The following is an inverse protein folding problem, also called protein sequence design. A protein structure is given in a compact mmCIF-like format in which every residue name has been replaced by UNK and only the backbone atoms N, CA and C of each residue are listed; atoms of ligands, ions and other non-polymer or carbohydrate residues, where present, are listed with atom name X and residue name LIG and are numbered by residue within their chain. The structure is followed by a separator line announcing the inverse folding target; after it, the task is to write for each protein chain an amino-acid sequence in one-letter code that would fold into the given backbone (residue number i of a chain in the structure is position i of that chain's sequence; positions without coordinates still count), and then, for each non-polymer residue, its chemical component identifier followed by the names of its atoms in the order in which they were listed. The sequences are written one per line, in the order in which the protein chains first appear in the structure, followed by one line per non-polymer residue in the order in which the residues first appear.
data_IF_605979129936
#
_entry.id   IF_605979129936
#
_cell.length_a   1.000
_cell.length_b   1.000
_cell.length_c   1.000
_cell.angle_alpha   90.00
_cell.angle_beta   90.00
_cell.angle_gamma   90.00
#
_symmetry.space_group_name_H-M   'P 1'
#
loop_
_entity.id
_entity.type
_entity.pdbx_description
1 polymer ?
#
# COMPACT_ATOMS: atom_id res chain seq x y z
N UNK A 1 33.50 -0.72 -21.47
CA UNK A 1 32.36 -0.85 -21.14
C UNK A 1 31.83 -0.76 -19.29
N UNK A 2 31.35 0.29 -19.23
CA UNK A 2 30.99 0.35 -17.73
C UNK A 2 30.32 -0.97 -17.40
N UNK A 3 30.69 -1.75 -16.49
CA UNK A 3 30.24 -2.23 -15.69
C UNK A 3 28.79 -1.45 -14.89
N UNK A 4 27.79 -1.79 -15.74
CA UNK A 4 26.41 -1.35 -14.55
C UNK A 4 26.53 -1.82 -13.82
N UNK A 5 26.28 -1.54 -12.56
CA UNK A 5 26.49 -2.54 -11.71
C UNK A 5 24.75 -2.59 -11.26
N UNK A 6 24.13 -3.40 -11.23
CA UNK A 6 23.12 -4.13 -11.06
C UNK A 6 22.79 -3.59 -10.39
N UNK A 7 21.68 -2.20 -9.49
CA UNK A 7 20.83 -2.43 -8.58
C UNK A 7 20.45 -3.53 -7.57
N UNK A 8 21.45 -3.67 -6.44
CA UNK A 8 21.30 -4.85 -5.64
C UNK A 8 19.82 -4.85 -5.29
N UNK A 9 19.44 -6.21 -5.37
CA UNK A 9 17.81 -6.28 -5.06
C UNK A 9 17.71 -5.75 -3.44
N UNK A 10 18.48 -6.22 -2.57
CA UNK A 10 17.95 -5.27 -1.28
C UNK A 10 17.62 -3.63 -1.02
N UNK A 11 18.85 -3.27 -2.04
CA UNK A 11 18.44 -1.85 -2.37
C UNK A 11 17.21 -1.14 -2.83
N UNK A 12 16.70 -2.26 -3.84
CA UNK A 12 15.22 -1.82 -4.76
C UNK A 12 14.44 -2.12 -3.66
N UNK A 13 14.38 -3.26 -2.99
CA UNK A 13 13.69 -3.40 -2.20
C UNK A 13 13.08 -2.18 -1.07
N UNK A 14 14.29 -2.13 -0.52
CA UNK A 14 14.46 -0.95 0.52
C UNK A 14 13.83 0.41 0.07
N UNK A 15 13.83 0.80 -1.53
CA UNK A 15 13.48 1.93 -2.15
C UNK A 15 12.10 1.53 -1.88
N UNK A 16 11.65 0.41 -2.89
CA UNK A 16 10.22 -0.04 -2.36
C UNK A 16 9.39 0.33 -1.20
N UNK A 17 9.91 -0.30 0.26
CA UNK A 17 9.37 0.24 1.23
C UNK A 17 9.08 1.82 1.29
N UNK A 18 10.00 2.39 1.30
CA UNK A 18 10.39 4.01 1.50
C UNK A 18 8.92 4.59 0.09
N UNK A 19 8.83 3.95 -1.11
CA UNK A 19 7.96 4.81 -1.97
C UNK A 19 6.74 4.74 -1.27
N UNK A 20 6.11 3.13 -0.56
CA UNK A 20 5.03 2.83 0.08
C UNK A 20 4.54 3.42 1.44
N UNK A 21 5.82 3.80 2.04
CA UNK A 21 5.50 4.85 2.97
C UNK A 21 5.24 6.52 2.66
N UNK A 22 5.88 6.65 1.41
CA UNK A 22 5.66 8.07 0.69
C UNK A 22 4.26 8.15 0.16
N UNK A 23 3.57 7.05 -0.51
CA UNK A 23 2.56 6.52 -0.82
C UNK A 23 1.44 7.17 0.42
N UNK A 24 1.67 6.24 1.44
CA UNK A 24 0.79 6.51 3.00
C UNK A 24 0.61 7.96 3.01
N UNK A 25 2.01 8.32 3.05
CA UNK A 25 1.89 10.14 3.76
C UNK A 25 0.82 11.24 2.60
N UNK A 26 1.15 10.57 1.26
CA UNK A 26 0.71 10.94 0.41
C UNK A 26 -0.69 11.21 0.05
N UNK A 27 -1.07 9.72 0.08
CA UNK A 27 -2.63 9.29 -0.27
C UNK A 27 -3.60 10.08 0.22
N UNK A 28 -4.86 10.28 -1.03
CA UNK A 28 -5.73 10.95 -0.54
C UNK A 28 -7.23 10.23 0.37
N UNK A 29 -7.90 10.91 1.07
CA UNK A 29 -8.42 9.97 1.85
C UNK A 29 -9.19 8.82 1.42
N UNK A 30 -9.99 8.60 -0.16
CA UNK A 30 -10.32 7.54 -0.68
C UNK A 30 -9.43 6.41 -1.46
N UNK A 31 -8.41 6.82 -1.41
CA UNK A 31 -7.49 5.80 -1.60
C UNK A 31 -6.94 5.10 0.08
N UNK A 32 -6.78 5.65 0.75
CA UNK A 32 -6.46 4.95 1.71
C UNK A 32 -7.41 4.16 1.74
N UNK A 33 -8.72 4.72 2.39
CA UNK A 33 -9.97 3.71 1.89
C UNK A 33 -10.01 2.31 1.07
N UNK A 34 -9.69 2.89 0.17
CA UNK A 34 -9.83 1.80 -0.94
C UNK A 34 -8.43 0.94 -0.55
N UNK A 35 -7.15 0.96 -0.30
CA UNK A 35 -6.20 -0.05 0.34
C UNK A 35 -6.73 -0.83 1.67
N UNK A 36 -7.52 -0.52 2.20
CA UNK A 36 -8.06 -0.73 3.81
C UNK A 36 -9.20 -1.51 3.68
N UNK A 37 -10.02 -1.78 2.15
CA UNK A 37 -10.92 -2.69 1.87
C UNK A 37 -11.14 -3.76 1.10
N UNK A 38 -10.16 -2.93 0.10
CA UNK A 38 -9.62 -3.99 -1.29
C UNK A 38 -8.51 -3.91 -1.30
N UNK A 39 -7.48 -3.64 -0.81
CA UNK A 39 -5.99 -3.63 -1.19
C UNK A 39 -5.92 -2.76 -2.51
N UNK A 40 -4.87 -3.74 -2.99
CA UNK A 40 -4.10 -3.18 -4.72
C UNK A 40 -3.49 -2.50 -4.33
N UNK A 41 -2.34 -2.18 -3.65
CA UNK A 41 -1.13 -1.66 -3.72
C UNK A 41 0.33 -2.60 -4.34
N UNK A 42 0.75 -2.06 -5.32
CA UNK A 42 1.38 -2.46 -6.53
C UNK A 42 2.60 -1.72 -6.93
N UNK A 43 3.99 -2.35 -7.35
CA UNK A 43 4.96 -1.89 -7.62
C UNK A 43 5.32 -1.54 -8.81
N UNK A 44 5.83 -0.59 -8.77
CA UNK A 44 6.35 -0.11 -9.99
C UNK A 44 7.84 0.17 -10.39
N UNK A 45 8.41 -0.96 -11.01
CA UNK A 45 9.83 -1.03 -11.20
C UNK A 45 10.40 -1.18 -12.45
N UNK A 46 10.60 0.36 -13.00
CA UNK A 46 11.49 0.10 -14.43
C UNK A 46 12.71 0.61 -14.37
N UNK A 47 13.38 -0.08 -15.38
CA UNK A 47 14.79 0.24 -15.54
C UNK A 47 14.56 1.44 -17.16
N UNK A 48 15.19 2.41 -16.59
CA UNK A 48 15.24 3.30 -17.49
C UNK A 48 16.91 4.04 -17.85
N UNK A 49 17.51 3.82 -18.91
CA UNK A 49 18.77 4.18 -19.18
C UNK A 49 19.84 4.15 -18.26
N UNK A 50 19.99 2.61 -17.77
CA UNK A 50 20.65 2.30 -16.84
C UNK A 50 20.57 2.13 -15.63
N UNK A 51 19.09 3.15 -15.32
CA UNK A 51 19.09 3.58 -14.03
C UNK A 51 17.47 2.84 -13.50
N UNK A 52 17.47 1.98 -12.35
CA UNK A 52 16.19 1.45 -11.69
C UNK A 52 15.32 2.58 -10.78
N UNK A 53 14.12 2.76 -11.59
CA UNK A 53 12.68 3.48 -11.18
C UNK A 53 11.95 3.18 -9.83
N UNK A 54 11.69 3.59 -8.80
CA UNK A 54 10.76 2.80 -8.22
C UNK A 54 9.57 3.71 -7.51
N UNK A 55 8.38 2.61 -7.46
CA UNK A 55 6.96 3.71 -7.44
C UNK A 55 6.13 2.64 -6.61
N UNK A 56 5.20 3.20 -5.98
CA UNK A 56 3.57 2.49 -6.02
C UNK A 56 2.60 3.03 -6.19
N UNK A 57 2.23 2.33 -7.41
CA UNK A 57 0.56 2.63 -7.78
C UNK A 57 -0.72 1.31 -7.22
N UNK A 58 -1.67 2.20 -7.56
CA UNK A 58 -2.90 1.21 -7.15
C UNK A 58 -3.46 0.20 -8.47
N UNK A 59 -3.46 -0.99 -8.32
CA UNK A 59 -3.61 -1.89 -9.32
C UNK A 59 -4.99 -3.08 -8.53
N UNK A 60 -6.15 -2.90 -9.89
CA UNK A 60 -6.94 -3.69 -9.37
C UNK A 60 -6.78 -5.36 -9.60
N UNK A 61 -5.48 -5.69 -10.18
CA UNK A 61 -5.18 -6.90 -10.46
C UNK A 61 -4.26 -7.31 -9.09
N UNK A 62 -4.43 -8.65 -9.27
CA UNK A 62 -3.95 -9.20 -8.13
C UNK A 62 -2.44 -9.57 -8.25
N UNK A 63 -1.46 -9.20 -7.45
CA UNK A 63 -0.21 -9.33 -7.13
C UNK A 63 0.49 -9.15 -5.54
N UNK A 64 1.98 -9.69 -5.54
CA UNK A 64 2.21 -9.47 -4.05
C UNK A 64 1.89 -8.45 -3.10
N UNK A 65 2.14 -7.38 -3.56
CA UNK A 65 1.65 -6.16 -2.27
C UNK A 65 0.23 -6.23 -2.68
N UNK A 66 -0.98 -6.74 -2.85
CA UNK A 66 -2.43 -5.87 -3.41
C UNK A 66 -2.70 -6.84 -2.20
N UNK A 67 -2.26 -7.30 -1.20
CA UNK A 67 -3.03 -7.67 -0.02
C UNK A 67 -2.54 -6.91 1.62
N UNK A 68 -1.32 -6.16 1.11
CA UNK A 68 -0.97 -5.45 1.95
C UNK A 68 -1.72 -4.34 2.35
N UNK A 69 -2.25 -4.19 3.68
CA UNK A 69 -3.10 -2.73 4.34
C UNK A 69 -4.60 -3.26 4.08
N UNK A 70 -4.85 -4.36 3.59
CA UNK A 70 -6.06 -5.15 3.82
C UNK A 70 -6.74 -5.17 4.45
N UNK A 71 -8.04 -4.69 5.61
CA UNK A 71 -8.48 -5.14 6.64
C UNK A 71 -9.12 -6.50 6.24
N UNK A 72 -9.25 -7.84 6.99
CA UNK A 72 -10.31 -8.57 7.11
C UNK A 72 -10.92 -9.24 6.34
N UNK A 73 -10.75 -10.16 5.32
CA UNK A 73 -11.48 -10.57 3.46
C UNK A 73 -12.92 -11.12 4.49
N UNK A 74 -12.94 -11.44 5.58
CA UNK A 74 -13.86 -12.04 5.98
C UNK A 74 -15.62 -11.42 6.50
N UNK A 75 -14.76 -9.79 6.65
CA UNK A 75 -16.11 -8.86 7.30
C UNK A 75 -16.07 -8.29 6.48
N UNK A 76 -17.71 -7.68 6.51
CA UNK A 76 -18.24 -6.68 5.66
C UNK A 76 -17.57 -5.31 6.07
N UNK A 77 -17.13 -4.25 5.21
CA UNK A 77 -16.48 -3.13 5.25
C UNK A 77 -16.75 -1.77 6.46
N UNK A 78 -18.73 -2.23 6.48
CA UNK A 78 -19.12 -1.75 7.74
C UNK A 78 -18.57 -2.10 9.08
N UNK A 79 -18.62 -3.31 9.17
CA UNK A 79 -18.30 -4.18 10.62
C UNK A 79 -16.29 -3.90 10.54
N UNK A 80 -16.46 -3.52 9.45
CA UNK A 80 -14.28 -3.57 9.35
C UNK A 80 -14.60 -2.02 10.27
N UNK A 81 -14.87 -1.12 9.31
CA UNK A 81 -14.92 0.15 9.48
C UNK A 81 -15.35 0.77 11.00
N UNK A 82 -15.94 0.04 11.14
CA UNK A 82 -16.79 0.57 12.79
C UNK A 82 -16.22 -0.28 14.13
N UNK A 83 -15.03 -1.53 13.90
CA UNK A 83 -14.18 -1.79 14.58
C UNK A 83 -12.66 -0.85 14.38
N UNK A 84 -12.61 -0.48 13.42
CA UNK A 84 -11.31 0.39 13.33
C UNK A 84 -11.66 1.66 13.80
N UNK A 85 -12.85 2.31 13.63
CA UNK A 85 -12.94 3.70 14.14
C UNK A 85 -12.47 3.51 15.77
N UNK A 86 -13.43 2.48 16.52
CA UNK A 86 -13.39 2.06 17.86
C UNK A 86 -12.33 2.15 18.22
N UNK A 87 -10.83 1.41 17.89
CA UNK A 87 -9.89 1.49 18.19
C UNK A 87 -9.35 3.00 17.96
N UNK A 88 -9.64 3.61 17.12
CA UNK A 88 -8.56 4.50 16.45
C UNK A 88 -9.33 6.04 17.48
N UNK A 89 -10.63 5.87 18.12
CA UNK A 89 -11.13 6.88 18.57
C UNK A 89 -11.76 7.89 17.56
N UNK A 90 -11.96 7.35 16.17
CA UNK A 90 -12.91 8.09 15.36
C UNK A 90 -14.00 8.08 15.68
N UNK A 91 -14.45 8.79 14.84
CA UNK A 91 -16.36 9.10 14.48
C UNK A 91 -16.94 7.75 14.10
N UNK A 92 -18.01 7.48 14.27
CA UNK A 92 -18.44 6.11 13.72
C UNK A 92 -18.62 6.27 12.20
N UNK A 93 -18.37 5.16 11.49
CA UNK A 93 -18.29 5.56 10.05
C UNK A 93 -19.75 5.16 9.63
N UNK A 94 -20.50 5.85 8.50
CA UNK A 94 -21.69 5.56 7.95
C UNK A 94 -21.46 3.85 7.02
N UNK A 95 -22.95 3.18 7.81
CA UNK A 95 -22.87 1.97 6.89
C UNK A 95 -23.16 2.25 5.09
N UNK A 96 -23.34 3.46 4.68
CA UNK A 96 -23.61 2.98 3.02
C UNK A 96 -22.30 3.74 2.29
N UNK A 97 -21.36 3.04 1.58
CA UNK A 97 -19.98 2.64 0.69
C UNK A 97 -19.53 4.45 0.81
N UNK A 98 -20.48 4.85 -0.15
CA UNK A 98 -21.00 6.49 -0.56
C UNK A 98 -20.56 7.32 0.24
N UNK A 99 -21.29 7.28 1.24
CA UNK A 99 -20.87 8.09 2.50
C UNK A 99 -19.45 7.83 3.65
N UNK A 100 -18.72 6.60 3.20
CA UNK A 100 -17.25 6.31 3.95
C UNK A 100 -16.47 6.94 3.29
N UNK A 101 -16.74 7.46 2.40
CA UNK A 101 -15.51 8.09 1.71
C UNK A 101 -15.70 9.73 2.14
N UNK A 102 -16.68 10.40 2.16
CA UNK A 102 -16.81 11.52 2.84
C UNK A 102 -16.62 11.51 4.28
N UNK A 103 -16.83 10.39 5.21
CA UNK A 103 -16.54 10.61 6.26
C UNK A 103 -15.26 10.62 6.62
N UNK A 104 -14.38 9.56 6.18
CA UNK A 104 -12.86 9.58 5.99
C UNK A 104 -12.40 10.58 5.82
N UNK A 105 -12.41 11.50 4.69
CA UNK A 105 -12.48 12.79 4.48
C UNK A 105 -12.41 13.81 5.12
N UNK A 106 -13.65 13.87 5.95
CA UNK A 106 -14.17 14.65 6.92
C UNK A 106 -13.34 14.36 8.34
N UNK A 107 -12.70 12.72 8.87
CA UNK A 107 -12.57 12.60 10.01
C UNK A 107 -10.94 12.63 10.16
N UNK A 108 -10.41 13.28 11.00
CA UNK A 108 -8.94 13.56 11.21
C UNK A 108 -7.68 12.19 11.45
N UNK A 109 -9.18 12.04 12.70
CA UNK A 109 -8.96 10.72 13.39
C UNK A 109 -8.59 9.39 12.47
N UNK A 110 -9.81 9.03 11.94
CA UNK A 110 -9.45 8.47 11.19
C UNK A 110 -8.81 8.10 10.30
N UNK A 111 -8.28 9.41 9.58
CA UNK A 111 -6.91 9.27 8.24
C UNK A 111 -5.96 9.04 9.14
N UNK A 112 -5.83 9.55 10.46
CA UNK A 112 -4.33 10.00 11.11
C UNK A 112 -4.58 7.96 11.37
N UNK A 113 -5.58 6.98 12.04
CA UNK A 113 -5.87 5.89 11.98
C UNK A 113 -5.08 4.85 10.83
N UNK A 114 -5.96 5.07 9.66
CA UNK A 114 -5.65 4.64 8.58
C UNK A 114 -4.53 4.22 8.17
N UNK A 115 -3.80 5.93 8.10
CA UNK A 115 -2.47 6.16 8.07
C UNK A 115 -1.43 5.31 8.36
N UNK A 116 -1.47 4.77 10.27
CA UNK A 116 -0.97 4.43 10.75
C UNK A 116 -0.84 3.31 10.67
N UNK A 117 -2.50 2.20 10.44
CA UNK A 117 -2.25 1.04 10.49
C UNK A 117 -1.54 0.84 8.97
N UNK A 118 -2.08 1.14 7.74
CA UNK A 118 -1.09 1.04 6.75
C UNK A 118 0.56 1.45 6.80
N UNK A 119 1.14 1.99 7.73
CA UNK A 119 2.14 2.11 7.96
C UNK A 119 2.77 0.78 8.74
N UNK A 120 2.42 0.28 9.42
CA UNK A 120 2.56 -0.71 10.56
C UNK A 120 2.46 -2.34 9.48
N UNK A 121 1.26 -2.29 8.94
CA UNK A 121 1.49 -3.41 7.69
C UNK A 121 2.46 -3.22 6.93
N UNK A 122 3.00 -2.18 6.26
CA UNK A 122 4.15 -1.76 5.61
C UNK A 122 5.54 -2.82 6.10
N UNK A 123 5.81 -2.04 7.39
CA UNK A 123 6.51 -2.94 8.41
C UNK A 123 6.35 -4.06 8.70
N UNK A 124 5.24 -4.64 8.71
CA UNK A 124 5.10 -6.18 9.34
C UNK A 124 5.29 -7.06 8.02
N UNK A 125 5.54 -6.41 6.73
CA UNK A 125 5.22 -6.74 5.65
C UNK A 125 6.39 -6.90 4.70
N UNK A 126 7.34 -6.02 5.16
CA UNK A 126 8.89 -5.65 4.39
C UNK A 126 9.44 -6.96 3.43
N UNK A 127 9.44 -8.38 3.79
CA UNK A 127 9.65 -9.48 3.28
C UNK A 127 8.71 -9.50 1.68
N UNK A 128 7.60 -9.02 1.52
CA UNK A 128 6.69 -9.37 0.52
C UNK A 128 7.56 -8.47 -0.84
N UNK A 129 8.14 -6.79 -0.33
CA UNK A 129 9.08 -6.03 -1.33
C UNK A 129 10.00 -6.61 -1.82
N UNK A 130 10.90 -7.53 -1.17
CA UNK A 130 11.72 -8.11 -1.57
C UNK A 130 11.52 -9.40 -2.45
N UNK A 131 10.00 -10.02 -2.49
CA UNK A 131 9.73 -10.87 -2.81
C UNK A 131 9.03 -9.97 -4.73
N UNK A 132 8.51 -9.23 -4.73
CA UNK A 132 8.33 -7.93 -5.55
C UNK A 132 9.33 -7.86 -6.58
N UNK A 133 10.80 -7.64 -6.40
CA UNK A 133 12.07 -7.44 -6.65
C UNK A 133 12.52 -8.71 -7.47
N UNK A 134 12.14 -10.16 -6.35
CA UNK A 134 12.69 -10.88 -7.54
C UNK A 134 11.65 -11.33 -8.32
N UNK A 135 10.13 -11.13 -8.34
CA UNK A 135 9.55 -11.26 -9.52
C UNK A 135 9.90 -10.46 -10.97
N UNK A 136 10.22 -9.33 -10.65
CA UNK A 136 10.68 -8.34 -11.13
C UNK A 136 11.64 -8.99 -11.89
N UNK A 137 12.87 -9.36 -11.66
CA UNK A 137 14.31 -9.84 -12.25
C UNK A 137 13.59 -11.11 -13.04
N UNK A 138 13.33 -11.89 -12.55
CA UNK A 138 12.81 -13.02 -13.40
C UNK A 138 11.98 -12.64 -14.78
N UNK A 139 11.00 -11.79 -14.83
CA UNK A 139 10.39 -10.78 -15.88
C UNK A 139 11.19 -10.11 -16.75
N UNK A 140 12.27 -9.82 -16.45
CA UNK A 140 13.33 -8.58 -16.95
C UNK A 140 14.55 -9.63 -17.54
N UNK A 141 14.88 -10.89 -17.08
CA UNK A 141 16.06 -12.00 -17.79
C UNK A 141 15.35 -12.56 -19.02
N UNK A 142 13.96 -12.63 -19.11
CA UNK A 142 13.15 -13.61 -20.15
C UNK A 142 13.20 -12.85 -21.44
#
# INVERSE_FOLDING_TARGET
MLKHAHPDKADIAAQLVRRADEWIRRAEPKDLLRVMLRGGLSPVIVEEGGHVLTGIDLSDGPGILSKVGMIWVDLSAAETLAIFAQVWGASAPPASVDAQEAWIAADTVAQAGARRFLHDEVDENIALFGACVDEWLVSNQA
#
